data_IF_192048631919
#
_entry.id   IF_192048631919
#
_cell.length_a   1.000
_cell.length_b   1.000
_cell.length_c   1.000
_cell.angle_alpha   90.00
_cell.angle_beta   90.00
_cell.angle_gamma   90.00
#
_symmetry.space_group_name_H-M   'P 1'
#
loop_
_entity.id
_entity.type
_entity.pdbx_description
1 polymer ?
#
# COMPACT_ATOMS: atom_id res chain seq x y z
N UNK A 1 24.16 -11.38 62.47
CA UNK A 1 22.58 -10.54 62.99
C UNK A 1 22.29 -10.37 62.07
N UNK A 2 21.26 -10.75 60.73
CA UNK A 2 20.18 -11.52 60.40
C UNK A 2 18.79 -10.40 61.14
N UNK A 3 18.30 -10.45 59.67
CA UNK A 3 16.99 -10.13 60.08
C UNK A 3 16.58 -9.96 58.20
N UNK A 4 16.41 -11.65 57.68
CA UNK A 4 15.88 -11.09 56.03
C UNK A 4 14.51 -11.48 56.00
N UNK A 5 13.43 -10.39 56.04
CA UNK A 5 12.08 -10.82 55.51
C UNK A 5 11.58 -11.55 54.23
N UNK A 6 11.18 -12.24 54.29
CA UNK A 6 10.34 -13.09 53.38
C UNK A 6 9.30 -12.66 53.08
N UNK A 7 8.70 -12.33 51.15
CA UNK A 7 7.52 -12.10 50.91
C UNK A 7 6.89 -13.51 50.95
N UNK A 8 5.45 -13.78 51.12
CA UNK A 8 4.84 -15.02 50.51
C UNK A 8 4.59 -15.01 49.43
N UNK A 9 4.78 -16.27 48.80
CA UNK A 9 4.50 -16.30 47.39
C UNK A 9 2.90 -16.27 46.98
N UNK A 10 2.64 -15.56 46.05
CA UNK A 10 1.06 -16.11 45.28
C UNK A 10 1.03 -17.27 44.46
N UNK A 11 0.42 -18.10 45.06
CA UNK A 11 -0.12 -19.53 44.27
C UNK A 11 -1.32 -19.05 42.87
N UNK A 12 -1.21 -18.76 42.03
CA UNK A 12 -1.96 -18.35 40.94
C UNK A 12 -2.10 -19.82 40.07
N UNK A 13 -2.56 -21.05 40.78
CA UNK A 13 -2.81 -22.27 39.65
C UNK A 13 -4.22 -21.62 38.87
N UNK A 14 -3.80 -21.40 37.88
CA UNK A 14 -4.99 -21.59 37.13
C UNK A 14 -5.35 -22.68 36.01
N UNK A 15 -6.57 -23.74 36.87
CA UNK A 15 -7.13 -24.66 36.63
C UNK A 15 -8.05 -24.20 35.03
N UNK A 16 -8.02 -25.10 33.95
CA UNK A 16 -8.65 -24.92 32.86
C UNK A 16 -10.24 -25.69 33.12
N UNK A 17 -11.70 -25.05 32.76
CA UNK A 17 -12.92 -25.55 33.02
C UNK A 17 -13.06 -26.39 31.82
N UNK A 18 -12.86 -27.86 32.14
CA UNK A 18 -13.64 -28.73 30.87
C UNK A 18 -15.64 -28.50 30.90
N UNK A 19 -15.49 -27.85 29.48
CA UNK A 19 -16.43 -28.57 28.90
C UNK A 19 -16.70 -29.71 29.11
N UNK A 20 -18.81 -30.56 29.30
CA UNK A 20 -19.24 -31.33 29.51
C UNK A 20 -19.86 -31.85 27.63
N UNK A 21 -19.44 -32.94 27.11
CA UNK A 21 -20.04 -33.93 26.70
C UNK A 21 -21.45 -34.12 26.37
N UNK A 22 -21.81 -34.68 25.33
CA UNK A 22 -23.37 -35.55 25.15
C UNK A 22 -24.34 -34.76 24.94
N UNK A 23 -25.25 -36.05 23.98
CA UNK A 23 -25.01 -37.11 23.10
C UNK A 23 -25.74 -37.66 21.92
N UNK A 24 -25.39 -38.75 21.61
CA UNK A 24 -25.98 -39.21 20.11
C UNK A 24 -26.94 -39.75 19.55
N UNK A 25 -27.71 -39.29 18.45
CA UNK A 25 -28.48 -39.95 17.56
C UNK A 25 -29.85 -40.13 17.60
N UNK A 26 -30.62 -39.95 16.93
CA UNK A 26 -31.53 -41.23 15.89
C UNK A 26 -31.80 -41.43 14.76
N UNK A 27 -31.64 -42.76 14.28
CA UNK A 27 -31.99 -43.29 12.82
C UNK A 27 -33.04 -42.94 12.06
N UNK A 28 -33.18 -43.07 11.10
CA UNK A 28 -34.26 -43.35 9.84
C UNK A 28 -34.92 -42.30 9.47
N UNK A 29 -35.43 -42.77 7.28
CA UNK A 29 -35.92 -44.04 6.97
C UNK A 29 -35.66 -43.88 5.91
N UNK A 30 -35.41 -45.08 5.86
CA UNK A 30 -35.26 -45.95 3.92
C UNK A 30 -36.55 -45.70 3.13
N UNK A 31 -36.61 -45.60 1.96
CA UNK A 31 -37.45 -45.16 0.91
C UNK A 31 -37.55 -46.12 -0.03
N UNK A 32 -38.09 -47.11 -0.40
CA UNK A 32 -37.44 -48.09 -1.74
C UNK A 32 -38.65 -47.95 -2.71
N UNK A 33 -38.12 -47.23 -3.90
CA UNK A 33 -38.21 -47.73 -5.67
C UNK A 33 -39.89 -46.97 -5.85
N UNK A 34 -39.99 -47.12 -7.40
CA UNK A 34 -39.38 -48.10 -8.53
C UNK A 34 -39.06 -47.72 -9.77
N UNK A 35 -38.86 -48.40 -9.83
CA UNK A 35 -38.16 -48.55 -11.66
C UNK A 35 -39.22 -48.22 -12.78
N UNK A 36 -38.98 -47.74 -13.47
CA UNK A 36 -39.33 -47.52 -15.03
C UNK A 36 -38.24 -47.26 -16.45
N UNK A 37 -38.56 -48.48 -16.80
CA UNK A 37 -37.77 -48.67 -17.87
C UNK A 37 -38.15 -48.11 -19.35
N UNK A 38 -37.49 -47.14 -19.79
CA UNK A 38 -37.81 -46.87 -21.39
C UNK A 38 -36.09 -46.32 -21.95
N UNK A 39 -36.08 -46.92 -23.18
CA UNK A 39 -35.94 -46.97 -24.59
C UNK A 39 -34.22 -46.09 -24.47
N UNK A 40 -33.19 -46.67 -25.03
CA UNK A 40 -32.03 -46.85 -25.36
C UNK A 40 -32.37 -45.27 -26.65
N UNK A 41 -31.64 -44.55 -27.08
CA UNK A 41 -31.04 -43.86 -27.95
C UNK A 41 -29.51 -43.27 -27.94
N UNK A 42 -28.14 -44.49 -28.36
CA UNK A 42 -27.63 -44.33 -28.65
C UNK A 42 -26.72 -43.28 -29.43
N UNK A 43 -26.43 -41.97 -28.73
CA UNK A 43 -25.48 -40.62 -29.20
C UNK A 43 -24.73 -40.91 -28.36
N UNK A 44 -23.00 -40.55 -29.08
CA UNK A 44 -22.11 -41.02 -27.82
C UNK A 44 -21.68 -39.05 -28.18
N UNK A 45 -22.54 -38.68 -26.48
CA UNK A 45 -21.77 -37.39 -26.45
C UNK A 45 -20.67 -37.96 -26.11
N UNK A 46 -19.27 -37.81 -26.71
CA UNK A 46 -18.15 -37.10 -26.01
C UNK A 46 -17.93 -36.58 -25.17
N UNK A 47 -18.18 -36.91 -23.39
CA UNK A 47 -17.66 -36.36 -22.51
C UNK A 47 -16.41 -36.02 -22.78
N UNK A 48 -16.19 -34.35 -23.17
CA UNK A 48 -15.00 -33.95 -23.04
C UNK A 48 -14.32 -34.11 -21.44
N UNK A 49 -13.41 -34.90 -21.40
CA UNK A 49 -12.67 -35.16 -19.89
C UNK A 49 -12.15 -33.45 -19.76
N UNK A 50 -12.68 -33.42 -18.60
CA UNK A 50 -11.65 -32.27 -18.33
C UNK A 50 -10.39 -32.32 -17.76
N UNK A 51 -9.67 -31.65 -18.72
CA UNK A 51 -8.12 -31.92 -18.61
C UNK A 51 -7.53 -32.01 -16.79
N UNK A 52 -7.74 -33.52 -16.12
CA UNK A 52 -6.92 -33.10 -14.79
C UNK A 52 -6.01 -32.86 -15.12
N UNK A 53 -5.29 -31.67 -15.00
CA UNK A 53 -4.00 -31.12 -14.82
C UNK A 53 -3.13 -31.90 -13.97
N UNK A 54 -1.96 -32.33 -14.84
CA UNK A 54 -1.30 -33.22 -14.54
C UNK A 54 -0.41 -32.47 -13.28
N UNK A 55 -0.48 -33.40 -12.09
CA UNK A 55 -0.02 -32.80 -11.11
C UNK A 55 1.53 -32.10 -11.21
N UNK A 56 2.41 -33.30 -11.77
CA UNK A 56 3.90 -32.54 -12.55
C UNK A 56 3.81 -31.39 -12.96
N UNK A 57 3.20 -31.34 -13.75
CA UNK A 57 3.33 -29.99 -15.20
C UNK A 57 2.44 -28.72 -13.75
N UNK A 58 1.65 -28.85 -12.69
CA UNK A 58 1.17 -27.87 -11.68
C UNK A 58 2.54 -27.72 -11.21
N UNK A 59 3.19 -28.71 -10.38
CA UNK A 59 4.58 -28.35 -10.11
C UNK A 59 5.60 -27.87 -10.52
N UNK A 60 5.40 -27.59 -12.12
CA UNK A 60 6.66 -27.03 -13.11
C UNK A 60 6.57 -25.75 -12.99
N UNK A 61 4.80 -25.13 -13.20
CA UNK A 61 4.19 -23.77 -13.36
C UNK A 61 4.55 -23.15 -12.33
N UNK A 62 3.90 -23.80 -10.82
CA UNK A 62 4.22 -23.51 -9.60
C UNK A 62 5.55 -23.21 -9.12
N UNK A 63 6.69 -23.64 -9.29
CA UNK A 63 7.98 -23.95 -9.65
C UNK A 63 8.56 -22.14 -10.02
N UNK A 64 8.23 -22.35 -10.88
CA UNK A 64 9.06 -21.18 -12.27
C UNK A 64 8.41 -19.82 -11.59
N UNK A 65 6.60 -20.01 -10.98
CA UNK A 65 6.43 -18.07 -11.06
C UNK A 65 6.74 -17.99 -8.89
N UNK A 66 6.97 -19.17 -8.37
CA UNK A 66 6.21 -18.57 -7.21
C UNK A 66 7.56 -17.89 -6.72
N UNK A 67 9.00 -18.01 -6.82
CA UNK A 67 10.34 -16.72 -6.47
C UNK A 67 9.51 -15.29 -6.69
N UNK A 68 8.96 -14.92 -8.09
CA UNK A 68 8.30 -13.87 -8.14
C UNK A 68 7.01 -13.37 -7.14
N UNK A 69 6.37 -14.42 -6.95
CA UNK A 69 5.19 -14.02 -6.02
C UNK A 69 5.57 -13.77 -4.80
N UNK A 70 6.42 -14.91 -4.18
CA UNK A 70 7.33 -14.34 -2.63
C UNK A 70 7.92 -13.25 -2.87
N UNK A 71 8.52 -13.11 -3.85
CA UNK A 71 9.25 -11.41 -3.65
C UNK A 71 7.65 -10.41 -3.63
N UNK A 72 6.78 -10.41 -4.33
CA UNK A 72 5.55 -9.54 -4.48
C UNK A 72 5.20 -9.45 -3.12
N UNK A 73 4.64 -10.82 -2.65
CA UNK A 73 4.54 -10.72 -1.17
C UNK A 73 5.01 -9.87 -0.25
N UNK A 74 6.06 -10.07 -0.26
CA UNK A 74 7.37 -8.71 0.40
C UNK A 74 7.70 -7.57 0.02
N UNK A 75 7.25 -6.96 -1.00
CA UNK A 75 7.10 -6.06 -1.61
C UNK A 75 5.64 -5.64 -1.06
N UNK A 76 4.72 -6.11 -0.74
CA UNK A 76 3.33 -5.52 -0.48
C UNK A 76 3.37 -5.59 0.77
N UNK A 77 4.26 -6.07 1.53
CA UNK A 77 4.07 -5.91 3.08
C UNK A 77 4.96 -4.96 3.36
N UNK A 78 6.18 -4.53 2.65
CA UNK A 78 6.99 -3.16 2.97
C UNK A 78 6.67 -1.83 2.56
N UNK A 79 5.61 -2.32 1.20
CA UNK A 79 4.66 -0.73 1.14
C UNK A 79 3.84 -0.42 1.91
N UNK A 80 3.38 -1.65 2.46
CA UNK A 80 2.26 -1.30 3.44
C UNK A 80 2.79 -0.68 5.06
N UNK A 81 4.02 -1.16 5.53
CA UNK A 81 4.52 -0.77 6.60
C UNK A 81 4.74 1.36 6.01
N UNK A 82 6.06 1.11 4.62
CA UNK A 82 6.65 2.73 3.98
C UNK A 82 5.20 3.43 4.47
N UNK A 83 4.58 3.05 3.65
CA UNK A 83 3.00 3.92 3.87
C UNK A 83 2.34 3.91 4.58
N UNK A 84 2.03 3.06 5.84
CA UNK A 84 1.19 3.55 6.85
C UNK A 84 2.01 4.40 8.11
N UNK A 85 3.56 3.83 8.08
CA UNK A 85 4.13 4.81 8.93
C UNK A 85 4.55 6.10 8.69
N UNK A 86 4.61 6.09 7.02
CA UNK A 86 5.20 7.69 6.71
C UNK A 86 3.52 8.43 6.34
N UNK A 87 2.20 7.82 6.61
CA UNK A 87 1.33 8.08 5.79
C UNK A 87 1.34 8.57 4.07
N UNK A 88 1.78 7.89 3.25
CA UNK A 88 2.50 8.25 1.93
C UNK A 88 1.14 8.23 1.28
N UNK A 89 0.05 7.04 1.75
CA UNK A 89 -1.13 7.18 0.88
C UNK A 89 -2.12 8.94 0.95
N UNK A 90 -1.82 9.33 2.44
CA UNK A 90 -2.37 10.53 2.47
C UNK A 90 -1.12 11.24 1.47
N UNK A 91 0.00 11.54 2.08
CA UNK A 91 0.99 12.48 1.26
C UNK A 91 0.98 12.71 -0.49
N UNK A 92 1.27 11.47 -0.72
CA UNK A 92 1.08 11.11 -2.23
C UNK A 92 0.18 9.71 -2.79
N UNK A 93 -1.29 10.20 -2.71
CA UNK A 93 -2.05 9.03 -2.92
C UNK A 93 -2.39 8.31 -4.50
N UNK A 94 -1.61 9.49 -5.65
CA UNK A 94 -1.26 8.43 -6.71
C UNK A 94 0.00 6.99 -6.57
N UNK A 95 0.65 7.53 -5.98
CA UNK A 95 1.76 6.39 -5.73
C UNK A 95 1.00 4.90 -5.32
N UNK A 96 -0.09 4.94 -4.28
CA UNK A 96 -0.45 3.54 -4.05
C UNK A 96 -1.91 3.36 -4.78
N UNK A 97 -2.11 4.10 -5.84
CA UNK A 97 -3.17 4.25 -7.11
C UNK A 97 -2.18 3.61 -8.26
N UNK A 98 -1.06 3.49 -8.38
CA UNK A 98 -0.25 3.24 -9.26
C UNK A 98 0.32 1.81 -9.01
N UNK A 99 0.35 1.50 -7.61
CA UNK A 99 0.82 0.56 -7.48
C UNK A 99 -0.15 -0.60 -7.39
N UNK A 100 -1.66 -0.23 -7.11
CA UNK A 100 -2.88 -1.12 -7.86
C UNK A 100 -2.97 -1.33 -8.82
N UNK A 101 -2.61 -0.30 -9.98
CA UNK A 101 -2.28 -1.06 -11.40
C UNK A 101 -1.48 -1.77 -11.70
N UNK A 102 -0.42 -1.44 -11.44
CA UNK A 102 0.63 -2.69 -11.42
C UNK A 102 0.33 -4.24 -10.85
N UNK A 103 -0.50 -4.47 -9.08
CA UNK A 103 -1.18 -5.22 -8.95
C UNK A 103 -1.57 -6.08 -9.64
N UNK A 104 -2.82 -5.36 -10.50
CA UNK A 104 -3.77 -5.67 -11.68
C UNK A 104 -3.19 -6.51 -12.68
N UNK A 105 -2.12 -5.81 -13.31
CA UNK A 105 -1.23 -6.43 -14.45
C UNK A 105 -0.51 -7.72 -13.75
N UNK A 106 0.12 -7.50 -12.74
CA UNK A 106 0.88 -8.67 -12.32
C UNK A 106 -0.06 -9.94 -11.98
N UNK A 107 -0.87 -9.61 -11.07
CA UNK A 107 -1.77 -10.80 -11.18
C UNK A 107 -2.27 -11.54 -12.57
N UNK A 108 -2.96 -10.61 -13.31
CA UNK A 108 -3.10 -11.26 -14.57
C UNK A 108 -2.45 -11.90 -15.32
N UNK A 109 -1.07 -11.20 -15.37
CA UNK A 109 0.31 -11.65 -15.96
C UNK A 109 0.62 -12.84 -15.25
N UNK A 110 0.77 -13.37 -14.08
CA UNK A 110 0.51 -14.84 -13.35
C UNK A 110 -0.32 -15.73 -13.63
N UNK A 111 -1.52 -15.45 -14.15
CA UNK A 111 -2.42 -16.29 -14.27
C UNK A 111 -1.90 -17.11 -15.99
N UNK A 112 -2.06 -15.68 -16.57
CA UNK A 112 -1.65 -16.12 -18.13
C UNK A 112 -0.22 -17.25 -17.82
N UNK A 113 0.66 -16.52 -17.21
CA UNK A 113 1.69 -17.24 -16.99
C UNK A 113 1.51 -18.61 -16.71
N UNK A 114 1.13 -18.80 -15.44
CA UNK A 114 0.28 -20.28 -14.49
C UNK A 114 -0.31 -21.42 -16.37
N UNK A 115 -1.32 -20.79 -17.46
CA UNK A 115 -1.76 -21.18 -18.37
C UNK A 115 -0.50 -21.92 -18.98
N UNK A 116 0.37 -20.98 -19.50
CA UNK A 116 1.13 -21.38 -20.50
C UNK A 116 2.25 -22.27 -19.89
N UNK A 117 2.45 -22.40 -18.93
CA UNK A 117 3.78 -23.37 -18.07
C UNK A 117 2.71 -24.84 -18.04
N UNK A 118 1.57 -24.73 -17.71
CA UNK A 118 0.58 -25.96 -18.35
C UNK A 118 0.00 -26.75 -18.74
N UNK A 119 0.39 -25.67 -20.40
CA UNK A 119 0.30 -25.96 -21.37
C UNK A 119 0.97 -27.18 -21.93
N UNK A 120 0.42 -28.40 -22.93
CA UNK A 120 1.00 -29.34 -23.36
C UNK A 120 2.77 -29.51 -24.07
N UNK A 121 2.44 -27.42 -24.56
CA UNK A 121 3.81 -27.64 -25.17
C UNK A 121 4.68 -26.11 -24.79
N UNK A 122 5.33 -26.53 -22.85
CA UNK A 122 5.73 -25.28 -22.43
C UNK A 122 6.73 -24.56 -23.23
N UNK A 123 7.62 -25.24 -23.92
CA UNK A 123 8.66 -24.92 -24.31
C UNK A 123 8.50 -24.48 -26.03
N UNK A 124 7.98 -25.22 -26.75
CA UNK A 124 7.34 -24.93 -28.72
C UNK A 124 7.10 -23.67 -28.83
N UNK A 125 7.63 -22.79 -27.65
CA UNK A 125 7.77 -20.84 -28.15
C UNK A 125 8.63 -20.23 -28.27
N UNK A 126 8.98 -19.82 -29.56
CA UNK A 126 7.99 -18.72 -29.73
C UNK A 126 6.82 -18.74 -31.23
N UNK A 127 5.99 -18.62 -30.96
CA UNK A 127 4.78 -18.59 -31.92
C UNK A 127 5.51 -17.06 -32.94
N UNK A 128 5.57 -17.22 -34.07
CA UNK A 128 5.92 -15.63 -34.58
C UNK A 128 4.72 -14.77 -34.40
N UNK A 129 3.94 -15.01 -33.88
CA UNK A 129 2.86 -13.84 -33.73
C UNK A 129 2.23 -13.49 -32.09
N UNK A 130 3.08 -13.72 -31.47
CA UNK A 130 2.77 -13.19 -29.43
C UNK A 130 2.57 -12.34 -29.84
N UNK A 131 3.10 -11.33 -30.52
CA UNK A 131 3.16 -9.65 -30.07
C UNK A 131 2.06 -9.25 -29.96
N UNK A 132 0.76 -9.81 -30.91
CA UNK A 132 -0.80 -9.34 -30.89
C UNK A 132 -1.35 -10.01 -30.01
N UNK A 133 -0.85 -11.12 -28.82
CA UNK A 133 -1.28 -11.57 -28.13
C UNK A 133 -2.19 -10.58 -26.73
N UNK A 134 -3.31 -11.42 -26.34
CA UNK A 134 -3.77 -10.36 -24.97
C UNK A 134 -2.63 -10.55 -23.73
N UNK A 135 -1.75 -11.75 -23.81
CA UNK A 135 -0.77 -12.01 -22.88
C UNK A 135 0.32 -11.06 -23.25
N UNK A 136 0.88 -11.22 -24.44
CA UNK A 136 1.76 -10.47 -24.64
C UNK A 136 1.55 -8.75 -24.35
N UNK A 137 0.19 -8.22 -24.67
CA UNK A 137 -0.13 -7.02 -24.33
C UNK A 137 -0.35 -6.64 -22.10
N UNK A 138 -0.56 -7.43 -22.11
CA UNK A 138 -0.70 -7.45 -20.98
C UNK A 138 0.36 -7.25 -20.00
N UNK A 139 1.77 -8.51 -20.48
CA UNK A 139 3.11 -8.47 -20.24
C UNK A 139 3.69 -6.97 -20.64
N UNK A 140 3.27 -6.19 -21.63
CA UNK A 140 4.17 -4.79 -21.58
C UNK A 140 3.56 -3.73 -20.71
N UNK A 141 2.15 -3.73 -21.11
CA UNK A 141 1.82 -2.87 -20.31
C UNK A 141 1.78 -3.49 -18.59
N UNK A 142 2.04 -4.45 -17.91
CA UNK A 142 3.04 -4.93 -16.47
C UNK A 142 4.27 -3.87 -16.23
N UNK A 143 4.78 -3.86 -17.76
CA UNK A 143 5.87 -3.52 -17.28
C UNK A 143 6.41 -1.70 -17.47
N UNK A 144 5.48 -1.06 -18.28
CA UNK A 144 5.19 0.58 -18.26
C UNK A 144 4.93 0.67 -17.10
N UNK A 145 3.51 -0.01 -16.44
CA UNK A 145 3.09 0.47 -15.15
C UNK A 145 3.74 -0.02 -13.61
N UNK A 146 4.86 -0.56 -13.83
CA UNK A 146 5.89 -1.39 -13.15
C UNK A 146 7.27 -0.26 -13.15
N UNK A 147 7.58 0.56 -14.35
CA UNK A 147 8.14 1.12 -14.35
C UNK A 147 7.57 3.13 -14.06
N UNK A 148 6.36 3.60 -14.31
CA UNK A 148 5.45 4.71 -13.33
C UNK A 148 6.07 4.02 -11.94
N UNK A 149 5.78 3.57 -11.78
CA UNK A 149 5.80 3.14 -9.92
C UNK A 149 7.25 3.29 -9.37
N UNK A 150 7.94 2.79 -10.23
CA UNK A 150 9.36 3.17 -9.20
C UNK A 150 10.10 4.57 -9.66
N UNK A 151 9.42 5.23 -11.05
CA UNK A 151 9.32 6.78 -11.02
C UNK A 151 8.71 7.24 -9.47
N UNK A 152 7.80 6.98 -9.49
CA UNK A 152 6.71 7.21 -8.24
C UNK A 152 7.91 7.21 -6.80
N UNK A 153 8.15 6.10 -7.04
CA UNK A 153 8.92 5.71 -5.83
C UNK A 153 10.14 6.66 -5.47
N UNK A 154 11.20 6.79 -6.57
CA UNK A 154 12.38 7.74 -6.47
C UNK A 154 11.69 8.54 -6.45
N UNK A 155 10.67 9.46 -7.13
CA UNK A 155 10.36 10.94 -7.01
C UNK A 155 10.21 11.24 -5.54
N UNK A 156 9.82 10.42 -4.58
CA UNK A 156 9.45 10.47 -3.22
C UNK A 156 10.39 10.16 -2.10
N UNK A 157 11.13 9.28 -2.64
CA UNK A 157 12.72 9.46 -2.18
C UNK A 157 13.73 10.15 -2.35
N UNK A 158 13.84 10.92 -3.58
CA UNK A 158 14.41 12.11 -3.91
C UNK A 158 14.32 13.69 -3.57
N UNK A 159 12.90 13.63 -3.24
CA UNK A 159 11.59 14.55 -2.54
C UNK A 159 12.14 14.50 -0.81
N UNK A 160 12.82 13.22 -0.24
CA UNK A 160 13.18 13.04 1.09
C UNK A 160 11.55 13.16 1.72
N UNK A 161 12.01 14.03 2.71
CA UNK A 161 10.58 13.99 3.35
C UNK A 161 9.64 15.25 3.08
N UNK A 162 9.94 16.13 2.26
CA UNK A 162 8.87 16.57 1.54
C UNK A 162 7.54 16.48 1.16
N UNK A 163 6.99 15.72 0.42
CA UNK A 163 5.48 15.34 0.57
C UNK A 163 5.11 14.67 2.22
N UNK A 164 5.89 14.77 2.87
CA UNK A 164 5.26 14.19 4.77
C UNK A 164 5.46 15.76 5.44
N UNK A 165 5.68 17.02 5.18
CA UNK A 165 5.87 17.86 5.81
C UNK A 165 4.51 18.74 5.77
N UNK A 166 3.48 18.79 4.58
CA UNK A 166 2.44 18.85 5.05
C UNK A 166 1.54 18.16 6.21
N UNK A 167 2.23 16.93 6.11
CA UNK A 167 0.79 15.91 7.21
C UNK A 167 1.43 16.43 8.44
N UNK A 168 3.08 16.55 8.82
CA UNK A 168 3.48 17.29 10.06
C UNK A 168 2.41 18.41 10.22
N UNK A 169 2.74 19.43 9.42
CA UNK A 169 1.92 20.49 9.75
C UNK A 169 0.87 20.44 10.29
N UNK A 170 0.33 19.54 9.34
CA UNK A 170 -1.67 19.04 10.18
C UNK A 170 -1.76 18.93 10.99
N UNK A 171 -0.73 17.59 11.71
CA UNK A 171 -0.67 17.02 12.83
C UNK A 171 -0.34 17.77 13.83
N UNK A 172 0.83 18.72 13.62
CA UNK A 172 0.66 20.15 14.79
C UNK A 172 -0.25 21.04 15.15
N UNK A 173 -1.33 21.62 13.83
CA UNK A 173 -2.57 21.98 13.93
C UNK A 173 -3.51 21.22 14.65
N UNK A 174 -3.23 19.92 14.49
CA UNK A 174 -4.54 19.12 15.26
C UNK A 174 -4.33 19.03 16.85
N UNK A 175 -2.73 18.95 17.29
CA UNK A 175 -3.01 19.30 18.84
C UNK A 175 -3.24 20.59 19.33
N UNK A 176 -2.99 21.59 18.24
CA UNK A 176 -2.81 22.94 18.71
C UNK A 176 -4.28 23.37 19.00
N UNK A 177 -5.46 23.28 17.64
CA UNK A 177 -6.59 23.52 17.77
C UNK A 177 -6.99 22.32 19.17
N UNK A 178 -6.68 21.38 19.94
CA UNK A 178 -7.36 20.48 20.60
C UNK A 178 -6.68 21.25 22.06
N UNK A 179 -5.60 21.59 21.86
CA UNK A 179 -4.74 22.24 23.18
C UNK A 179 -5.55 23.60 23.58
N UNK A 180 -6.17 24.58 22.62
CA UNK A 180 -6.71 25.23 22.49
C UNK A 180 -8.20 25.09 23.40
N UNK A 181 -9.17 24.00 22.85
CA UNK A 181 -10.64 23.82 23.53
C UNK A 181 -9.92 23.53 24.86
N UNK A 182 -8.90 22.84 25.18
CA UNK A 182 -8.65 22.34 26.72
C UNK A 182 -8.64 23.66 27.01
N UNK A 183 -7.65 24.33 26.89
CA UNK A 183 -7.53 25.65 27.48
C UNK A 183 -8.69 26.52 27.97
N UNK A 184 -10.08 26.73 27.02
CA UNK A 184 -11.21 27.20 27.12
C UNK A 184 -12.16 26.69 28.32
N UNK A 185 -11.89 25.30 28.22
CA UNK A 185 -12.53 24.82 29.52
C UNK A 185 -11.85 24.64 31.09
N UNK A 186 -10.50 25.22 31.05
CA UNK A 186 -10.06 25.67 32.24
C UNK A 186 -10.61 27.05 32.90
N UNK A 187 -10.51 28.26 31.39
CA UNK A 187 -11.01 29.61 31.79
C UNK A 187 -12.61 29.55 32.35
N UNK A 188 -13.44 28.28 31.68
CA UNK A 188 -14.75 28.58 31.86
C UNK A 188 -14.97 27.58 33.14
N UNK A 189 -14.59 28.13 34.46
CA UNK A 189 -15.25 27.66 35.47
C UNK A 189 -14.20 27.07 36.56
N UNK A 190 -13.02 26.71 36.38
CA UNK A 190 -12.44 26.39 37.25
C UNK A 190 -11.90 27.25 38.18
N UNK A 191 -12.20 27.93 39.39
CA UNK A 191 -11.62 28.55 40.10
C UNK A 191 -9.89 27.52 40.50
N UNK A 192 -9.30 26.87 40.13
CA UNK A 192 -8.10 26.31 40.37
C UNK A 192 -7.72 25.50 39.20
N UNK A 193 -7.24 25.89 37.87
CA UNK A 193 -6.42 24.98 37.09
C UNK A 193 -4.73 25.25 37.49
N UNK A 194 -4.78 23.32 37.77
CA UNK A 194 -2.80 23.19 38.05
C UNK A 194 -2.43 23.46 36.85
N UNK A 195 -2.81 23.55 35.90
CA UNK A 195 -1.88 24.20 34.88
C UNK A 195 -1.81 25.62 34.67
N UNK A 196 -1.03 26.01 35.19
CA UNK A 196 -0.51 27.83 35.22
C UNK A 196 -0.25 28.12 34.02
N UNK A 197 -1.21 29.20 33.73
CA UNK A 197 -1.02 30.26 32.55
C UNK A 197 0.41 30.05 31.86
N UNK A 198 1.43 30.15 32.33
CA UNK A 198 2.68 30.61 32.13
C UNK A 198 3.26 29.28 31.48
N UNK A 199 2.65 28.09 31.84
CA UNK A 199 2.70 27.02 31.06
C UNK A 199 2.49 26.97 29.90
N UNK A 200 0.99 27.15 29.79
CA UNK A 200 0.14 26.66 28.77
C UNK A 200 0.81 27.77 27.89
N UNK A 201 1.15 29.19 27.48
CA UNK A 201 1.55 30.28 27.25
C UNK A 201 3.34 29.62 26.20
N UNK A 202 3.88 29.07 27.02
CA UNK A 202 4.99 28.54 26.71
C UNK A 202 4.76 27.26 25.59
N UNK A 203 3.71 25.96 26.22
CA UNK A 203 3.38 25.23 24.92
C UNK A 203 2.89 25.81 23.83
N UNK A 204 2.27 27.14 23.75
CA UNK A 204 1.81 27.77 22.23
C UNK A 204 3.07 28.39 21.99
N UNK A 205 3.63 29.26 22.48
CA UNK A 205 5.58 29.66 21.64
C UNK A 205 5.89 28.57 21.37
N UNK A 206 5.77 27.43 22.05
CA UNK A 206 7.05 26.49 21.20
C UNK A 206 6.46 25.66 19.98
N UNK A 207 4.60 25.44 20.10
CA UNK A 207 3.89 25.03 19.02
C UNK A 207 3.86 26.16 17.89
N UNK A 208 3.98 27.04 18.20
CA UNK A 208 4.09 28.25 16.82
C UNK A 208 5.63 28.13 16.26
N UNK A 209 6.42 27.62 17.25
CA UNK A 209 7.94 28.02 16.27
C UNK A 209 7.53 26.46 15.33
N UNK A 210 7.27 25.26 16.21
CA UNK A 210 7.43 24.19 15.26
C UNK A 210 6.83 24.44 13.64
N UNK A 211 5.47 24.96 13.98
CA UNK A 211 4.44 24.90 12.68
C UNK A 211 5.52 26.25 12.15
N UNK A 212 5.87 27.47 12.85
CA UNK A 212 6.75 28.14 11.62
C UNK A 212 7.74 27.42 11.18
N UNK A 213 8.84 26.60 11.60
CA UNK A 213 9.59 25.77 11.31
C UNK A 213 9.33 25.09 9.88
N UNK A 214 8.09 24.02 9.79
CA UNK A 214 7.64 22.93 8.85
C UNK A 214 7.36 24.16 8.00
N UNK A 215 6.36 25.42 8.18
CA UNK A 215 5.68 26.37 7.10
C UNK A 215 6.72 26.75 6.37
N UNK A 216 8.22 27.00 7.35
CA UNK A 216 9.26 27.96 6.31
C UNK A 216 9.58 26.41 5.41
N UNK A 217 10.07 25.30 6.07
CA UNK A 217 10.40 24.17 4.75
C UNK A 217 9.50 23.94 3.95
N UNK A 218 8.23 23.84 4.02
CA UNK A 218 6.95 23.66 3.03
C UNK A 218 7.24 24.70 1.76
N UNK A 219 7.29 25.98 1.80
CA UNK A 219 7.70 27.14 1.01
C UNK A 219 9.51 26.80 0.42
N UNK A 220 10.19 26.70 1.70
CA UNK A 220 11.45 26.30 0.76
C UNK A 220 11.69 25.21 -0.05
N UNK A 221 11.18 24.15 0.19
CA UNK A 221 11.70 22.77 -1.29
C UNK A 221 10.36 23.47 -2.11
N UNK A 222 10.21 24.53 -2.47
CA UNK A 222 9.82 25.35 -3.55
C UNK A 222 10.96 26.36 -4.56
N UNK A 223 12.18 26.14 -3.89
CA UNK A 223 13.44 26.78 -3.95
C UNK A 223 14.51 25.94 -3.80
N UNK A 224 15.29 25.82 -4.75
CA UNK A 224 16.42 24.13 -4.75
C UNK A 224 17.42 24.80 -3.88
N UNK A 225 17.47 26.09 -3.26
CA UNK A 225 18.41 25.62 -2.35
C UNK A 225 18.61 26.07 -1.11
N UNK A 226 18.65 24.41 -0.36
CA UNK A 226 18.10 24.08 1.47
C UNK A 226 18.71 22.84 1.46
N UNK A 227 20.03 23.23 2.35
CA UNK A 227 20.65 22.14 3.24
C UNK A 227 21.06 22.24 4.58
N UNK A 228 20.19 23.20 4.88
CA UNK A 228 20.20 23.44 6.76
C UNK A 228 19.53 22.92 7.26
N UNK A 229 18.30 22.31 7.31
CA UNK A 229 16.87 21.51 7.94
C UNK A 229 17.60 20.19 8.73
N UNK A 230 18.16 20.28 10.45
CA UNK A 230 18.03 19.15 10.80
C UNK A 230 16.92 18.73 11.25
N UNK A 231 16.98 17.96 10.73
CA UNK A 231 15.62 16.74 10.96
C UNK A 231 15.78 16.11 12.20
N UNK A 232 16.80 15.76 12.71
CA UNK A 232 16.93 14.84 13.97
C UNK A 232 17.18 16.42 14.92
N UNK A 233 17.52 17.44 15.13
CA UNK A 233 17.18 17.99 15.98
C UNK A 233 15.30 18.67 15.84
N UNK A 234 15.17 19.13 14.89
CA UNK A 234 12.93 18.75 15.09
C UNK A 234 12.68 17.92 15.38
N UNK A 235 13.09 16.25 15.14
CA UNK A 235 12.71 15.16 15.34
C UNK A 235 12.27 15.26 16.91
N UNK A 236 13.65 15.35 17.59
CA UNK A 236 13.97 15.41 18.86
C UNK A 236 13.05 16.43 19.21
N UNK A 237 13.29 17.80 19.13
CA UNK A 237 11.87 18.93 19.11
C UNK A 237 10.57 18.86 20.11
N UNK A 238 10.19 17.82 18.92
CA UNK A 238 8.67 17.66 18.45
C UNK A 238 8.22 16.37 19.49
N UNK A 239 9.11 15.60 19.90
CA UNK A 239 8.93 14.28 20.55
C UNK A 239 9.06 14.71 21.98
N UNK A 240 10.28 15.45 22.53
CA UNK A 240 10.23 16.30 24.15
C UNK A 240 9.19 17.34 24.10
N UNK A 241 8.44 17.76 23.24
CA UNK A 241 7.54 18.79 23.49
C UNK A 241 6.33 17.63 23.89
N UNK A 242 5.94 16.75 22.91
CA UNK A 242 4.78 16.12 22.90
C UNK A 242 4.65 15.53 24.47
N UNK A 243 5.76 15.10 24.53
CA UNK A 243 5.89 14.04 26.19
C UNK A 243 5.83 15.03 27.11
N UNK A 244 6.43 16.46 27.21
CA UNK A 244 6.12 16.97 27.78
C UNK A 244 5.00 17.49 28.05
N UNK A 245 3.72 17.80 27.12
CA UNK A 245 2.34 18.06 27.43
C UNK A 245 1.20 16.87 27.41
N UNK A 246 2.01 15.46 27.39
CA UNK A 246 1.83 14.22 27.40
C UNK A 246 1.57 14.52 29.31
N UNK A 247 3.08 14.99 29.78
CA UNK A 247 3.16 14.58 31.15
C UNK A 247 2.00 15.44 32.08
N UNK A 248 2.00 16.68 31.86
CA UNK A 248 0.71 17.47 32.08
C UNK A 248 -0.39 17.61 32.22
N UNK A 249 -1.03 16.71 30.97
CA UNK A 249 -2.36 16.14 30.86
C UNK A 249 -2.54 14.76 31.23
N UNK A 250 -1.84 13.85 31.64
CA UNK A 250 -1.88 12.42 32.10
C UNK A 250 -2.56 12.54 33.65
N UNK A 251 -3.81 11.34 33.93
CA UNK A 251 -3.96 11.17 34.84
C UNK A 251 -3.26 11.51 36.39
N UNK A 252 -1.75 11.76 36.02
CA UNK A 252 -0.99 11.68 37.59
C UNK A 252 -0.84 13.14 38.02
N UNK A 253 -1.29 14.20 37.34
CA UNK A 253 -0.99 15.38 37.48
C UNK A 253 -2.09 16.70 37.35
N UNK A 254 -3.22 15.90 37.25
CA UNK A 254 -4.33 16.86 37.15
C UNK A 254 -5.30 15.99 38.43
N UNK A 255 -5.64 16.50 39.33
CA UNK A 255 -6.64 16.57 40.59
C UNK A 255 -8.15 16.13 40.09
N UNK A 256 -8.97 15.28 40.71
CA UNK A 256 -10.14 14.94 40.42
C UNK A 256 -11.35 16.49 40.27
N UNK A 257 -11.06 17.06 40.59
CA UNK A 257 -12.04 18.57 41.17
C UNK A 257 -11.52 19.19 39.62
N UNK A 258 -11.20 19.28 38.62
CA UNK A 258 -10.87 19.77 37.74
C UNK A 258 -11.38 19.17 36.09
N UNK A 259 -11.55 17.55 36.42
CA UNK A 259 -11.61 16.46 35.65
C UNK A 259 -12.59 16.00 35.81
N UNK A 260 -13.86 16.67 36.62
CA UNK A 260 -14.87 15.80 36.78
C UNK A 260 -16.00 15.93 35.82
N UNK A 261 -15.77 17.00 34.77
CA UNK A 261 -16.61 16.64 33.81
C UNK A 261 -16.33 15.91 33.02
N UNK A 262 -17.21 14.95 32.04
CA UNK A 262 -17.06 14.05 31.08
C UNK A 262 -16.25 14.81 29.90
N UNK A 263 -16.98 16.29 29.24
CA UNK A 263 -16.41 17.20 28.52
C UNK A 263 -15.16 17.06 28.54
N UNK A 264 -14.69 17.77 29.87
CA UNK A 264 -12.98 17.70 29.68
C UNK A 264 -12.33 16.22 30.16
N UNK A 265 -12.96 15.23 30.28
CA UNK A 265 -12.08 13.44 29.84
C UNK A 265 -12.12 13.45 28.21
N UNK A 266 -13.50 13.81 27.97
CA UNK A 266 -13.18 13.92 26.22
C UNK A 266 -12.07 14.47 25.26
N UNK A 267 -12.10 15.87 26.22
CA UNK A 267 -10.99 16.90 24.98
C UNK A 267 -9.81 15.99 25.46
N UNK A 268 -9.51 16.21 27.03
CA UNK A 268 -8.64 15.42 26.71
C UNK A 268 -8.19 14.28 26.55
N UNK A 269 -8.47 13.18 26.53
CA UNK A 269 -8.38 12.30 25.66
C UNK A 269 -7.99 12.31 24.34
N UNK A 270 -8.89 13.04 23.66
CA UNK A 270 -8.29 13.77 21.92
C UNK A 270 -7.17 14.15 22.63
N UNK A 271 -6.98 15.16 23.53
CA UNK A 271 -5.32 15.75 23.27
C UNK A 271 -4.31 14.79 23.30
N UNK A 272 -4.76 13.84 24.01
CA UNK A 272 -3.46 12.46 24.50
C UNK A 272 -3.34 11.87 23.16
N UNK A 273 -4.63 11.38 22.52
CA UNK A 273 -4.88 10.59 21.16
C UNK A 273 -4.07 11.18 19.90
N UNK A 274 -4.29 12.62 19.96
CA UNK A 274 -3.49 13.17 18.40
C UNK A 274 -1.88 13.31 19.33
N UNK A 275 -1.28 13.93 20.56
CA UNK A 275 -0.14 13.53 21.06
C UNK A 275 0.68 12.34 20.19
N UNK A 276 -0.52 11.23 20.62
CA UNK A 276 0.51 10.09 20.18
C UNK A 276 0.34 9.85 18.77
N UNK A 277 -0.59 10.05 18.24
CA UNK A 277 -0.27 10.00 16.52
C UNK A 277 0.58 11.25 15.98
N UNK A 278 0.69 12.12 16.83
CA UNK A 278 2.31 13.31 16.43
C UNK A 278 3.42 12.46 16.92
N UNK A 279 3.78 11.63 17.74
CA UNK A 279 4.55 11.16 18.09
C UNK A 279 5.19 9.59 17.17
N UNK A 280 3.76 8.95 17.17
CA UNK A 280 4.21 7.96 16.29
C UNK A 280 4.76 8.19 14.25
N UNK A 281 4.04 9.26 14.14
CA UNK A 281 4.63 10.17 12.93
C UNK A 281 6.30 10.39 12.83
N UNK A 282 6.66 11.22 13.85
CA UNK A 282 7.96 11.37 14.09
C UNK A 282 8.98 10.05 14.59
N UNK A 283 8.66 9.43 14.81
CA UNK A 283 9.22 8.08 14.62
C UNK A 283 9.25 7.21 13.55
N UNK A 284 8.07 7.65 12.84
CA UNK A 284 8.22 6.99 11.34
C UNK A 284 8.91 7.40 10.44
N UNK A 285 8.81 9.24 10.47
CA UNK A 285 9.46 10.08 10.09
C UNK A 285 11.49 9.45 10.07
N UNK A 286 11.71 9.55 11.27
CA UNK A 286 13.45 8.85 12.15
C UNK A 286 13.49 7.71 11.01
N UNK A 287 12.91 6.97 11.00
CA UNK A 287 13.20 5.56 10.14
C UNK A 287 12.89 6.12 8.28
N UNK A 288 12.90 7.23 7.94
CA UNK A 288 12.59 7.31 6.63
C UNK A 288 13.54 6.45 5.71
N UNK A 289 14.74 7.12 5.63
CA UNK A 289 16.02 6.33 5.00
C UNK A 289 15.66 4.58 4.79
N UNK A 290 16.10 4.16 6.19
CA UNK A 290 15.57 2.70 6.15
C UNK A 290 14.95 2.02 5.71
N UNK A 291 13.13 2.91 5.59
CA UNK A 291 12.45 2.17 5.24
C UNK A 291 12.26 1.86 3.64
N UNK A 292 12.93 3.44 3.22
CA UNK A 292 13.16 3.65 1.49
C UNK A 292 14.09 2.63 0.57
N UNK A 293 15.48 1.98 2.14
CA UNK A 293 16.16 1.99 1.33
C UNK A 293 15.33 -0.13 1.76
N UNK A 294 14.63 -0.58 2.44
CA UNK A 294 13.54 -1.84 2.19
C UNK A 294 12.90 -2.07 1.24
N UNK A 295 12.39 -0.88 0.64
CA UNK A 295 11.34 -0.72 -0.39
C UNK A 295 11.81 -1.30 -1.18
N UNK A 296 12.63 -0.17 -1.65
CA UNK A 296 14.37 0.29 -3.19
C UNK A 296 14.66 -1.24 -3.54
N UNK A 297 15.11 -2.20 -2.12
CA UNK A 297 15.54 -3.45 -2.27
C UNK A 297 14.87 -4.46 -2.86
N UNK A 298 13.59 -4.43 -2.62
CA UNK A 298 12.68 -5.00 -3.19
C UNK A 298 12.01 -5.08 -4.45
N UNK A 299 12.31 -3.72 -4.86
CA UNK A 299 11.91 -3.18 -5.95
C UNK A 299 12.96 -4.14 -7.06
N UNK A 300 14.25 -3.70 -6.74
CA UNK A 300 15.37 -4.38 -7.42
C UNK A 300 15.56 -5.98 -7.56
N UNK A 301 15.08 -6.91 -6.33
CA UNK A 301 14.96 -8.11 -6.40
C UNK A 301 13.38 -8.47 -7.27
N UNK A 302 12.17 -7.32 -6.93
CA UNK A 302 11.12 -7.94 -8.00
C UNK A 302 11.39 -7.81 -9.14
N UNK A 303 12.39 -7.11 -10.05
CA UNK A 303 12.70 -6.19 -11.25
C UNK A 303 13.34 -7.34 -11.48
N UNK A 304 14.40 -8.14 -10.78
CA UNK A 304 15.36 -9.72 -11.28
C UNK A 304 14.34 -10.98 -11.52
N UNK A 305 13.44 -10.85 -10.53
CA UNK A 305 12.63 -11.98 -10.68
C UNK A 305 11.58 -11.68 -11.71
N UNK A 306 11.18 -10.73 -12.03
CA UNK A 306 10.20 -10.48 -13.60
C UNK A 306 10.77 -10.86 -14.60
N UNK A 307 12.12 -10.28 -14.80
CA UNK A 307 13.13 -10.38 -15.75
C UNK A 307 13.13 -11.83 -16.03
N UNK A 308 13.93 -13.03 -14.97
CA UNK A 308 13.90 -14.28 -15.33
C UNK A 308 12.71 -14.41 -15.32
N UNK A 309 11.33 -14.27 -15.26
CA UNK A 309 10.28 -14.89 -15.57
C UNK A 309 9.84 -14.36 -17.21
N UNK A 310 10.13 -13.23 -17.35
CA UNK A 310 10.32 -12.68 -18.95
C UNK A 310 10.89 -13.78 -20.01
N UNK A 311 12.08 -13.93 -19.67
CA UNK A 311 13.19 -14.69 -20.15
C UNK A 311 12.50 -16.30 -20.31
N UNK A 312 12.58 -16.47 -19.03
CA UNK A 312 11.40 -18.07 -18.89
C UNK A 312 10.15 -18.12 -20.20
N UNK A 313 9.44 -17.24 -20.20
CA UNK A 313 8.48 -17.12 -21.26
C UNK A 313 8.52 -16.69 -22.76
N UNK A 314 9.94 -16.52 -22.77
CA UNK A 314 10.46 -15.94 -23.90
C UNK A 314 10.15 -14.70 -24.70
N UNK A 315 9.65 -13.54 -23.52
CA UNK A 315 9.25 -12.44 -23.50
C UNK A 315 10.21 -11.37 -23.79
N UNK A 316 10.64 -10.41 -24.50
CA UNK A 316 11.12 -9.16 -24.44
C UNK A 316 11.39 -8.20 -23.05
N UNK A 317 12.54 -8.51 -22.34
CA UNK A 317 12.20 -7.28 -21.06
C UNK A 317 13.09 -6.32 -21.18
N UNK A 318 12.87 -5.17 -21.42
CA UNK A 318 13.17 -3.95 -21.66
C UNK A 318 13.68 -2.94 -20.58
N UNK A 319 13.11 -3.30 -19.63
CA UNK A 319 13.48 -2.27 -18.27
C UNK A 319 14.98 -2.86 -18.09
N UNK A 320 15.51 -1.98 -17.63
CA UNK A 320 16.62 -1.91 -17.18
C UNK A 320 17.15 -0.39 -15.61
N UNK A 321 17.62 -1.09 -14.18
CA UNK A 321 17.64 -0.46 -13.47
C UNK A 321 18.88 -0.65 -13.13
N UNK A 322 19.50 0.45 -12.86
CA UNK A 322 20.66 0.68 -11.82
C UNK A 322 20.96 -0.03 -10.43
N UNK A 323 22.18 0.57 -9.91
CA UNK A 323 22.35 -0.03 -8.67
C UNK A 323 21.37 0.97 -7.39
N UNK A 324 21.14 1.83 -7.68
CA UNK A 324 20.24 3.37 -7.24
C UNK A 324 18.90 3.07 -7.30
N UNK A 325 18.46 2.32 -8.19
CA UNK A 325 16.81 1.82 -8.93
C UNK A 325 16.48 2.96 -9.54
N UNK A 326 17.13 3.58 -10.03
CA UNK A 326 16.98 4.39 -11.18
C UNK A 326 16.73 3.79 -12.71
N UNK A 327 15.62 3.95 -13.31
CA UNK A 327 15.34 3.27 -15.17
C UNK A 327 16.57 4.00 -16.16
N UNK A 328 17.20 3.30 -16.09
CA UNK A 328 17.99 3.38 -17.27
C UNK A 328 17.56 3.07 -18.88
N UNK A 329 16.86 2.21 -18.84
CA UNK A 329 16.28 1.74 -20.05
C UNK A 329 14.43 2.02 -19.86
N UNK A 330 14.09 2.27 -20.58
CA UNK A 330 12.38 2.43 -20.50
C UNK A 330 11.74 1.50 -21.50
N UNK A 331 10.78 0.69 -20.67
CA UNK A 331 9.78 -0.21 -21.95
C UNK A 331 9.22 0.34 -22.81
N UNK A 332 9.71 0.04 -24.37
CA UNK A 332 8.81 0.53 -25.51
C UNK A 332 7.16 0.20 -24.89
N UNK A 333 6.61 1.34 -25.19
CA UNK A 333 5.17 1.42 -25.35
C UNK A 333 4.62 1.14 -26.69
N UNK A 334 3.22 0.28 -26.70
CA UNK A 334 2.59 -0.59 -27.76
C UNK A 334 2.48 0.89 -28.40
N UNK A 335 2.48 0.60 -29.81
CA UNK A 335 2.14 1.50 -30.69
C UNK A 335 0.54 0.94 -30.98
N UNK A 336 0.00 1.90 -30.39
CA UNK A 336 -1.50 2.22 -31.22
C UNK A 336 -1.48 1.88 -32.00
N UNK A 337 -2.55 1.44 -32.88
CA UNK A 337 -3.06 1.43 -34.10
C UNK A 337 -3.29 2.75 -34.35
N UNK A 338 -2.50 3.75 -34.90
CA UNK A 338 -3.23 5.13 -35.45
C UNK A 338 -4.42 4.69 -36.84
N UNK A 339 -6.01 4.99 -36.12
CA UNK A 339 -6.95 4.77 -36.99
C UNK A 339 -6.99 5.17 -38.38
N UNK A 340 -6.95 4.28 -39.19
CA UNK A 340 -6.91 4.93 -40.36
C UNK A 340 -7.86 6.26 -40.75
N UNK A 341 -6.82 7.29 -41.43
CA UNK A 341 -7.48 8.57 -41.61
C UNK A 341 -8.91 8.67 -42.48
N UNK A 342 -9.64 9.34 -41.79
CA UNK A 342 -10.76 9.04 -42.63
C UNK A 342 -10.79 9.63 -44.24
N UNK A 343 -10.54 8.47 -44.71
CA UNK A 343 -10.61 8.83 -46.98
C UNK A 343 -11.76 9.78 -46.65
N UNK A 344 -11.36 11.04 -47.20
CA UNK A 344 -12.44 11.75 -47.66
C UNK A 344 -13.07 11.66 -49.21
N UNK A 345 -14.69 11.32 -48.80
CA UNK A 345 -15.09 10.83 -49.31
C UNK A 345 -15.69 12.26 -50.99
N UNK A 346 -14.48 12.44 -51.01
CA UNK A 346 -14.71 13.57 -51.72
C UNK A 346 -13.60 14.33 -53.10
N UNK A 347 -13.53 12.96 -53.90
CA UNK A 347 -12.64 12.83 -55.08
C UNK A 347 -12.78 11.68 -55.93
N UNK A 348 -14.14 11.66 -56.56
CA UNK A 348 -14.27 10.61 -57.56
C UNK A 348 -15.92 11.00 -58.09
N UNK A 349 -15.25 12.57 -58.86
CA UNK A 349 -16.70 12.43 -59.85
C UNK A 349 -15.41 13.42 -60.94
N UNK A 350 -14.54 13.13 -61.75
CA UNK A 350 -14.28 13.66 -63.01
C UNK A 350 -15.80 13.70 -63.94
N UNK A 351 -15.80 15.12 -64.23
CA UNK A 351 -17.10 15.45 -65.01
C UNK A 351 -16.77 14.76 -66.78
N UNK A 352 -18.03 13.72 -67.16
CA UNK A 352 -17.51 13.25 -68.90
C UNK A 352 -17.64 14.71 -69.76
N UNK A 353 -16.60 14.50 -70.17
CA UNK A 353 -16.69 15.20 -71.73
C UNK A 353 -17.74 14.64 -72.53
N UNK A 354 -19.15 15.48 -72.57
CA UNK A 354 -19.16 15.04 -74.19
C UNK A 354 -18.31 15.78 -75.43
N UNK A 355 -18.13 14.86 -76.29
CA UNK A 355 -17.87 14.79 -77.82
C UNK A 355 -18.98 14.85 -78.25
N UNK A 356 -19.45 15.87 -78.73
CA UNK A 356 -20.22 15.31 -80.21
C UNK A 356 -19.51 15.67 -81.51
N UNK A 357 -19.88 14.62 -82.31
CA UNK A 357 -19.33 14.09 -83.49
C UNK A 357 -20.43 14.07 -84.17
N UNK A 358 -20.23 15.00 -85.14
CA UNK A 358 -21.25 14.95 -86.53
C UNK A 358 -21.03 13.83 -87.55
N UNK A 359 -22.28 13.39 -87.70
CA UNK A 359 -22.50 13.12 -88.77
C UNK A 359 -24.44 12.28 -89.36
#
# INVERSE_FOLDING_TARGET
MAATEQLPPLNLTMQPSSRPAMPSTPQSARVRQPNTTLAKTQQPFTRQKSGRLDPRLFALSSGRIRPAREVWVKLKDQLVDFTHILQIDIAVPSFMEQYLFVARYFNLFNQYAIQIFNSIHPTDYPRAHMTKTAFYQNSRCLLIEWAEFIDLFNKIRNSKMGPIFPIVLKSLEKVQNQLDKVAELFIVGSLKSDVKPSTMRKIDTEMYKMQKMVKKRIRDEEDELFLDFDMAAFIRRVLKFANGVQSIFSNASMPRYTSSTGEVMVERMNLLVYLNELIDLMNGISHFDPLCNMVRNTIIEMTNQLKDLYLTLNFKFDLVLDENCYIVEQPERPKIPIPPKPENPAETRSPRKITMSSL
#
